data_IF_206203785826
#
_entry.id   IF_206203785826
#
_cell.length_a   1.000
_cell.length_b   1.000
_cell.length_c   1.000
_cell.angle_alpha   90.00
_cell.angle_beta   90.00
_cell.angle_gamma   90.00
#
_symmetry.space_group_name_H-M   'P 1'
#
loop_
_entity.id
_entity.type
_entity.pdbx_description
1 polymer ?
#
# COMPACT_ATOMS: atom_id res chain seq x y z
N UNK A 1 16.48 -9.66 21.46
CA UNK A 1 16.24 -10.57 21.39
C UNK A 1 16.44 -11.00 19.58
N UNK A 2 16.20 -12.45 19.26
CA UNK A 2 16.32 -12.92 17.83
C UNK A 2 15.21 -13.40 17.22
N UNK A 3 14.48 -13.22 16.08
CA UNK A 3 13.26 -13.87 15.63
C UNK A 3 13.36 -14.14 13.89
N UNK A 4 12.82 -15.02 14.24
CA UNK A 4 12.63 -15.70 13.04
C UNK A 4 11.18 -15.64 12.43
N UNK A 5 10.93 -14.79 11.69
CA UNK A 5 9.62 -14.31 11.27
C UNK A 5 8.69 -14.97 9.75
N UNK A 6 7.69 -15.40 9.72
CA UNK A 6 7.60 -16.41 8.77
C UNK A 6 6.06 -15.29 8.58
N UNK A 7 5.66 -15.76 6.55
CA UNK A 7 4.41 -15.69 6.42
C UNK A 7 3.55 -17.41 6.81
N UNK A 8 2.35 -17.38 6.60
CA UNK A 8 1.53 -18.77 6.51
C UNK A 8 1.31 -19.46 5.26
N UNK A 9 0.65 -18.88 4.48
CA UNK A 9 -0.11 -19.32 3.22
C UNK A 9 0.72 -19.60 2.23
N UNK A 10 1.35 -20.72 2.12
CA UNK A 10 2.48 -20.70 0.54
C UNK A 10 4.14 -21.05 1.40
N UNK A 11 3.85 -20.83 2.96
CA UNK A 11 5.31 -20.18 2.86
C UNK A 11 5.48 -21.88 4.32
N UNK A 12 4.68 -21.42 5.39
CA UNK A 12 4.75 -22.82 5.88
C UNK A 12 3.50 -23.85 5.94
N UNK A 13 2.32 -23.43 5.23
CA UNK A 13 1.37 -24.40 5.00
C UNK A 13 1.21 -24.67 3.27
N UNK A 14 0.54 -25.10 2.74
CA UNK A 14 0.10 -24.91 1.69
C UNK A 14 -1.58 -26.17 1.64
N UNK A 15 -2.55 -25.79 0.47
CA UNK A 15 -3.63 -25.90 0.53
C UNK A 15 -3.40 -27.43 0.32
N UNK A 16 -4.19 -28.53 0.82
CA UNK A 16 -4.47 -29.95 1.03
C UNK A 16 -5.23 -30.05 -0.45
N UNK A 17 -6.05 -29.86 -0.86
CA UNK A 17 -6.62 -29.56 -2.12
C UNK A 17 -5.70 -28.91 -3.22
N UNK A 18 -4.57 -28.82 -3.17
CA UNK A 18 -3.82 -28.03 -4.36
C UNK A 18 -4.45 -27.17 -5.15
N UNK A 19 -5.93 -26.11 -4.55
CA UNK A 19 -5.90 -25.44 -5.18
C UNK A 19 -5.57 -24.00 -4.85
N UNK A 20 -5.38 -22.54 -5.48
CA UNK A 20 -4.68 -21.68 -4.79
C UNK A 20 -5.34 -21.11 -3.57
N UNK A 21 -6.41 -21.25 -3.55
CA UNK A 21 -7.72 -21.19 -2.42
C UNK A 21 -7.66 -22.10 -1.64
N UNK A 22 -7.72 -21.37 -0.27
CA UNK A 22 -8.10 -23.24 0.81
C UNK A 22 -9.73 -23.53 0.38
N UNK A 23 -10.47 -24.44 0.66
CA UNK A 23 -11.88 -24.96 0.47
C UNK A 23 -12.56 -24.22 1.74
N UNK A 24 -11.86 -24.86 2.90
CA UNK A 24 -12.02 -24.15 4.21
C UNK A 24 -11.53 -24.09 4.86
N UNK A 25 -11.36 -24.08 6.63
CA UNK A 25 -10.59 -23.98 7.18
C UNK A 25 -9.84 -25.33 7.39
N UNK A 26 -9.89 -26.38 7.10
CA UNK A 26 -8.97 -27.61 7.35
C UNK A 26 -8.31 -27.96 6.12
N UNK A 27 -8.20 -26.75 4.55
CA UNK A 27 -7.85 -27.00 4.02
C UNK A 27 -6.34 -26.86 4.11
N UNK A 28 -5.14 -27.63 4.68
CA UNK A 28 -3.85 -26.70 4.97
C UNK A 28 -3.56 -28.51 5.37
N UNK A 29 -2.14 -28.20 4.98
CA UNK A 29 -0.88 -29.35 4.91
C UNK A 29 0.39 -29.03 5.18
N UNK A 30 1.14 -29.25 6.33
CA UNK A 30 2.63 -28.90 6.05
C UNK A 30 3.37 -29.52 5.17
N UNK A 31 3.64 -29.09 3.80
CA UNK A 31 4.23 -29.82 2.69
C UNK A 31 5.49 -30.48 2.78
N UNK A 32 5.95 -30.20 3.96
CA UNK A 32 7.33 -31.17 3.79
C UNK A 32 8.32 -31.30 5.42
N UNK A 33 8.39 -32.23 5.74
CA UNK A 33 8.97 -32.27 7.08
C UNK A 33 10.42 -31.85 7.79
N UNK A 34 10.94 -31.29 6.31
CA UNK A 34 12.12 -30.39 6.57
C UNK A 34 11.43 -28.80 7.31
N UNK A 35 9.98 -27.83 6.87
CA UNK A 35 9.79 -26.98 7.33
C UNK A 35 9.91 -27.08 8.95
N UNK A 36 9.42 -28.60 9.23
CA UNK A 36 9.14 -28.56 11.18
C UNK A 36 10.30 -28.62 11.28
N UNK A 37 11.37 -29.14 10.95
CA UNK A 37 12.82 -29.41 11.14
C UNK A 37 13.45 -28.05 11.49
N UNK A 38 13.61 -27.83 10.12
CA UNK A 38 14.08 -25.91 10.46
C UNK A 38 13.41 -25.34 11.49
N UNK A 39 12.34 -25.49 11.77
CA UNK A 39 11.61 -24.53 12.84
C UNK A 39 12.07 -24.95 14.36
N UNK A 40 11.86 -26.32 14.46
CA UNK A 40 12.26 -27.24 15.92
C UNK A 40 13.84 -26.56 16.09
N UNK A 41 15.03 -26.40 14.83
CA UNK A 41 16.50 -25.94 14.92
C UNK A 41 16.28 -24.36 15.62
N UNK A 42 15.76 -23.61 15.12
CA UNK A 42 15.10 -22.19 15.42
C UNK A 42 15.32 -22.31 16.76
N UNK A 43 14.29 -23.06 17.64
CA UNK A 43 14.17 -23.00 19.16
C UNK A 43 15.05 -23.14 19.48
N UNK A 44 16.23 -24.37 19.47
CA UNK A 44 17.05 -24.82 19.81
C UNK A 44 18.30 -23.43 19.70
N UNK A 45 18.43 -22.85 18.44
CA UNK A 45 19.27 -21.68 18.17
C UNK A 45 18.49 -20.13 19.34
N UNK A 46 17.74 -20.36 19.90
CA UNK A 46 16.56 -19.45 20.61
C UNK A 46 16.10 -18.74 20.09
N UNK A 47 15.73 -18.65 19.22
CA UNK A 47 15.04 -18.10 17.77
C UNK A 47 13.35 -17.56 18.57
N UNK A 48 13.16 -16.58 18.34
CA UNK A 48 11.58 -16.62 18.83
C UNK A 48 10.98 -16.59 17.39
N UNK A 49 10.12 -17.86 17.12
CA UNK A 49 9.52 -18.20 16.04
C UNK A 49 8.00 -17.33 16.16
N UNK A 50 8.14 -16.29 15.09
CA UNK A 50 6.86 -15.76 15.24
C UNK A 50 5.90 -15.31 13.13
N UNK A 51 4.68 -15.31 13.27
CA UNK A 51 3.90 -15.56 11.99
C UNK A 51 3.30 -14.77 12.08
N UNK A 52 3.46 -13.85 10.66
CA UNK A 52 2.31 -12.83 10.41
C UNK A 52 2.21 -12.88 8.82
N UNK A 53 0.18 -12.98 8.68
CA UNK A 53 -0.27 -13.40 7.99
C UNK A 53 -1.73 -12.25 7.70
N UNK A 54 -1.83 -12.18 6.12
CA UNK A 54 -2.45 -11.12 5.92
C UNK A 54 -3.67 -12.09 5.28
N UNK A 55 -5.24 -11.68 6.38
CA UNK A 55 -6.14 -12.56 6.68
C UNK A 55 -7.76 -11.45 6.31
N UNK A 56 -7.45 -10.86 5.08
CA UNK A 56 -8.49 -9.84 4.96
C UNK A 56 -10.13 -10.82 4.68
N UNK A 57 -10.27 -12.51 4.05
CA UNK A 57 -11.25 -12.52 4.58
C UNK A 57 -12.20 -12.52 5.77
N UNK A 58 -11.57 -12.53 7.14
CA UNK A 58 -12.31 -12.42 8.14
C UNK A 58 -12.86 -10.69 8.34
N UNK A 59 -11.78 -10.12 7.90
CA UNK A 59 -12.50 -8.77 7.82
C UNK A 59 -13.89 -8.42 6.84
N UNK A 60 -13.47 -8.73 5.89
CA UNK A 60 -14.66 -8.91 5.29
C UNK A 60 -16.16 -10.25 5.05
N UNK A 61 -15.61 -10.49 6.67
CA UNK A 61 -17.02 -11.81 6.53
C UNK A 61 -16.81 -12.66 5.64
N UNK A 62 -16.19 -13.47 5.01
CA UNK A 62 -16.33 -14.16 4.05
C UNK A 62 -15.29 -15.50 4.46
N UNK A 63 -14.84 -15.07 6.07
CA UNK A 63 -14.30 -16.12 7.09
C UNK A 63 -14.85 -16.42 8.16
N UNK A 64 -14.91 -16.96 8.66
CA UNK A 64 -15.41 -17.26 10.13
C UNK A 64 -13.97 -17.10 11.35
N UNK A 65 -14.24 -15.91 12.25
CA UNK A 65 -12.90 -15.60 12.73
C UNK A 65 -12.61 -16.66 13.73
N UNK A 66 -13.70 -17.11 14.22
CA UNK A 66 -13.63 -18.21 15.38
C UNK A 66 -12.91 -19.29 14.54
N UNK A 67 -13.61 -20.12 13.47
CA UNK A 67 -12.76 -21.31 12.87
C UNK A 67 -11.30 -21.06 12.37
N UNK A 68 -11.13 -19.69 12.00
CA UNK A 68 -10.03 -19.83 11.44
C UNK A 68 -8.59 -19.42 12.73
N UNK A 69 -9.28 -19.60 14.19
CA UNK A 69 -8.31 -19.37 15.19
C UNK A 69 -8.04 -20.87 15.10
N UNK A 70 -9.53 -21.83 15.15
CA UNK A 70 -9.48 -22.99 15.85
C UNK A 70 -8.21 -23.93 14.48
N UNK A 71 -8.33 -23.37 13.17
CA UNK A 71 -7.15 -23.35 12.08
C UNK A 71 -5.89 -23.22 12.50
N UNK A 72 -5.59 -21.77 12.77
CA UNK A 72 -4.50 -21.60 13.76
C UNK A 72 -3.90 -22.05 14.92
N UNK A 73 -4.83 -22.88 15.52
CA UNK A 73 -4.85 -23.71 16.70
C UNK A 73 -4.16 -24.86 16.43
N UNK A 74 -4.83 -25.73 15.75
CA UNK A 74 -4.61 -26.85 14.66
C UNK A 74 -2.89 -27.11 13.86
N UNK A 75 -2.51 -25.76 13.64
CA UNK A 75 -1.63 -25.40 12.84
C UNK A 75 -0.08 -25.80 14.01
N UNK A 76 -0.30 -24.83 14.81
CA UNK A 76 0.97 -24.75 16.01
C UNK A 76 0.72 -26.16 16.75
N UNK A 77 -0.03 -26.76 16.79
CA UNK A 77 -0.13 -28.15 17.90
C UNK A 77 0.55 -28.77 16.11
N UNK A 78 0.21 -29.05 14.92
CA UNK A 78 1.07 -29.62 14.26
C UNK A 78 2.36 -29.36 13.86
N UNK A 79 2.89 -28.05 14.03
CA UNK A 79 4.14 -27.84 14.06
C UNK A 79 5.28 -28.02 15.33
N UNK A 80 4.12 -28.15 16.49
CA UNK A 80 4.84 -28.69 17.84
C UNK A 80 5.58 -27.59 18.13
N UNK A 81 6.05 -26.61 18.20
CA UNK A 81 6.77 -25.68 18.70
C UNK A 81 6.02 -24.38 19.33
N UNK A 82 6.54 -23.70 19.86
CA UNK A 82 6.03 -22.26 20.89
C UNK A 82 5.99 -21.51 18.97
N UNK A 83 4.97 -20.79 18.82
CA UNK A 83 4.56 -19.71 18.01
C UNK A 83 3.62 -18.87 18.40
N UNK A 84 4.25 -17.24 18.14
CA UNK A 84 3.54 -16.39 18.28
C UNK A 84 2.78 -15.66 16.36
N UNK A 85 1.44 -15.65 16.63
CA UNK A 85 0.71 -15.49 15.15
C UNK A 85 0.18 -13.58 14.93
N UNK A 86 -0.02 -13.17 14.59
CA UNK A 86 -0.34 -11.95 14.14
C UNK A 86 -1.08 -11.97 13.09
N UNK A 87 -2.47 -11.35 12.95
CA UNK A 87 -3.11 -11.78 11.69
C UNK A 87 -3.67 -10.63 11.15
N UNK A 88 -3.46 -9.64 10.34
CA UNK A 88 -4.21 -8.37 9.81
C UNK A 88 -5.60 -8.61 9.16
N UNK A 89 -6.33 -8.30 9.50
CA UNK A 89 -8.05 -9.00 9.23
C UNK A 89 -8.41 -8.21 8.06
N UNK A 90 -7.87 -6.80 8.09
CA UNK A 90 -8.50 -5.32 7.07
C UNK A 90 -7.52 -4.89 6.55
N UNK A 91 -7.56 -3.98 5.61
CA UNK A 91 -6.97 -3.23 5.10
C UNK A 91 -6.51 -2.17 5.90
N UNK A 92 -5.22 -2.37 6.48
CA UNK A 92 -4.82 -0.98 7.85
C UNK A 92 -3.66 -0.95 7.39
N UNK A 93 -2.90 -0.37 8.78
CA UNK A 93 -1.31 -0.53 8.92
C UNK A 93 -0.64 -1.19 9.26
N UNK A 94 -1.80 -2.45 9.85
CA UNK A 94 -1.00 -4.16 10.01
C UNK A 94 -0.81 -4.73 8.79
N UNK A 95 -1.31 -4.78 7.75
CA UNK A 95 -1.38 -5.02 6.56
C UNK A 95 -0.14 -5.07 5.68
N UNK A 96 0.18 -6.41 5.89
CA UNK A 96 1.89 -6.31 5.00
C UNK A 96 1.50 -5.74 3.60
N UNK A 97 2.45 -4.92 2.77
CA UNK A 97 3.92 -4.70 3.43
C UNK A 97 3.90 -3.83 4.19
N UNK A 98 3.03 -2.70 5.17
CA UNK A 98 3.30 -1.93 6.12
C UNK A 98 3.52 -2.74 7.29
N UNK A 99 4.20 -2.00 7.62
CA UNK A 99 5.21 -2.26 9.33
C UNK A 99 4.25 -2.69 10.65
N UNK A 100 3.02 -2.40 10.11
CA UNK A 100 2.24 -2.52 11.70
C UNK A 100 2.49 -3.60 12.36
N UNK A 101 2.22 -4.43 12.75
CA UNK A 101 1.97 -5.90 12.76
C UNK A 101 3.82 -6.52 13.45
N UNK A 102 4.36 -6.09 13.22
CA UNK A 102 6.34 -5.60 13.54
C UNK A 102 6.06 -4.74 14.60
N UNK A 103 5.61 -3.63 14.61
CA UNK A 103 5.64 -2.73 15.49
C UNK A 103 4.51 -3.02 16.74
N UNK A 104 3.95 -3.73 16.39
CA UNK A 104 3.15 -4.27 17.76
C UNK A 104 3.59 -5.39 18.34
N UNK A 105 4.39 -6.16 17.52
CA UNK A 105 5.69 -7.10 18.49
C UNK A 105 6.68 -5.99 19.05
N UNK A 106 7.21 -5.42 18.60
CA UNK A 106 8.68 -4.58 18.74
C UNK A 106 7.59 -3.97 20.46
N UNK A 107 6.70 -3.42 20.42
CA UNK A 107 6.06 -3.17 21.29
C UNK A 107 5.89 -3.74 22.69
N UNK A 108 5.14 -5.28 22.28
CA UNK A 108 5.23 -6.18 22.91
C UNK A 108 6.40 -6.75 24.29
N UNK A 109 7.01 -6.57 22.95
CA UNK A 109 8.82 -6.99 23.55
C UNK A 109 9.85 -6.16 24.04
N UNK A 110 9.12 -5.02 24.20
CA UNK A 110 10.06 -3.61 25.11
C UNK A 110 11.28 -3.18 24.46
N UNK A 111 11.28 -3.38 22.68
CA UNK A 111 11.74 -2.92 21.59
C UNK A 111 13.11 -3.58 21.90
N UNK A 112 13.12 -5.06 22.40
CA UNK A 112 14.71 -5.27 22.48
C UNK A 112 15.18 -6.41 21.58
N UNK A 113 14.67 -6.04 20.22
CA UNK A 113 15.03 -6.63 18.67
C UNK A 113 16.12 -6.33 18.23
N UNK A 114 17.28 -7.61 17.84
CA UNK A 114 17.71 -7.62 17.22
C UNK A 114 17.64 -7.95 15.47
N UNK A 115 17.66 -6.20 14.82
CA UNK A 115 17.29 -6.50 13.14
C UNK A 115 18.56 -7.44 12.52
N UNK A 116 19.61 -7.52 12.96
CA UNK A 116 20.37 -7.90 12.32
C UNK A 116 20.92 -9.05 12.06
N UNK A 117 20.17 -9.85 13.41
CA UNK A 117 20.26 -11.52 13.51
C UNK A 117 18.90 -11.70 13.25
N UNK A 118 17.86 -11.59 13.05
CA UNK A 118 16.35 -11.50 12.16
C UNK A 118 16.19 -11.35 10.88
N UNK A 119 15.09 -12.01 10.73
CA UNK A 119 15.01 -12.61 9.28
C UNK A 119 13.13 -12.72 9.05
N UNK A 120 12.90 -12.41 7.69
CA UNK A 120 11.36 -12.87 7.41
C UNK A 120 11.77 -14.12 6.46
N UNK A 121 10.61 -14.50 6.46
CA UNK A 121 10.19 -15.58 5.40
C UNK A 121 9.42 -15.84 4.88
N UNK A 122 8.69 -15.43 3.36
CA UNK A 122 7.29 -15.36 2.56
C UNK A 122 7.65 -15.30 1.43
N UNK A 123 6.08 -16.27 0.75
CA UNK A 123 6.26 -16.50 -0.37
C UNK A 123 5.86 -15.65 -1.92
N UNK A 124 5.49 -14.20 -0.75
CA UNK A 124 5.02 -13.32 -1.45
C UNK A 124 5.79 -12.67 -1.86
N UNK A 125 6.86 -12.81 -2.57
CA UNK A 125 8.43 -12.19 -3.19
C UNK A 125 8.18 -11.73 -4.24
N UNK A 126 7.75 -11.14 -5.21
CA UNK A 126 7.72 -10.19 -6.38
C UNK A 126 8.28 -11.34 -7.46
N UNK A 127 8.36 -12.45 -7.36
CA UNK A 127 9.28 -13.99 -8.35
C UNK A 127 8.75 -13.39 -9.60
N UNK A 128 9.56 -13.60 -10.84
CA UNK A 128 9.12 -13.41 -12.04
C UNK A 128 8.80 -14.65 -12.72
N UNK A 129 7.88 -14.13 -14.10
CA UNK A 129 7.33 -15.82 -14.47
C UNK A 129 8.69 -16.58 -14.46
N UNK A 130 8.55 -17.97 -14.87
CA UNK A 130 9.64 -18.93 -14.88
C UNK A 130 10.69 -19.41 -13.57
N UNK A 131 10.64 -18.61 -12.65
CA UNK A 131 11.62 -18.71 -11.72
C UNK A 131 11.80 -20.02 -10.88
N UNK A 132 11.00 -21.16 -11.32
CA UNK A 132 10.97 -22.14 -11.57
C UNK A 132 10.31 -23.31 -12.37
N UNK A 133 10.83 -24.54 -12.96
CA UNK A 133 9.88 -25.32 -13.14
C UNK A 133 8.14 -25.30 -12.87
N UNK A 134 6.82 -25.07 -14.17
CA UNK A 134 5.88 -25.14 -13.55
C UNK A 134 5.45 -23.83 -12.69
N UNK A 135 6.20 -23.19 -12.43
CA UNK A 135 5.92 -21.48 -11.53
C UNK A 135 5.53 -20.55 -12.28
N UNK A 136 4.73 -19.52 -12.06
CA UNK A 136 4.03 -18.33 -12.26
C UNK A 136 4.63 -17.70 -11.83
N UNK A 137 4.76 -15.75 -12.34
CA UNK A 137 5.57 -15.16 -11.34
C UNK A 137 4.07 -14.73 -10.34
N UNK A 138 4.95 -14.61 -8.90
CA UNK A 138 4.09 -13.81 -7.62
C UNK A 138 3.06 -12.90 -7.88
N UNK A 139 2.04 -13.25 -7.04
CA UNK A 139 0.79 -12.53 -7.20
C UNK A 139 0.87 -11.50 -6.56
N UNK A 140 2.11 -11.27 -5.66
CA UNK A 140 2.30 -10.20 -5.01
C UNK A 140 4.07 -10.20 -4.42
N UNK A 141 4.10 -8.83 -4.33
CA UNK A 141 5.99 -8.87 -3.41
C UNK A 141 5.47 -7.91 -1.84
N UNK A 142 4.54 -8.49 -1.45
CA UNK A 142 4.16 -7.87 0.39
C UNK A 142 5.31 -8.16 1.13
N UNK A 143 5.62 -9.68 1.14
CA UNK A 143 6.76 -10.02 2.09
C UNK A 143 7.80 -9.73 2.00
N UNK A 144 8.35 -9.89 0.71
CA UNK A 144 9.51 -8.83 0.30
C UNK A 144 9.65 -7.26 0.83
N UNK A 145 8.73 -6.67 0.61
CA UNK A 145 8.76 -5.36 1.09
C UNK A 145 7.99 -5.46 2.26
N UNK A 146 7.64 -6.17 3.18
CA UNK A 146 7.41 -5.84 4.36
C UNK A 146 8.90 -6.37 5.22
N UNK A 147 9.54 -6.90 5.06
CA UNK A 147 10.77 -7.52 5.07
C UNK A 147 11.91 -6.09 4.92
N UNK A 148 11.69 -5.57 4.00
CA UNK A 148 12.66 -4.15 3.60
C UNK A 148 11.57 -3.06 4.00
N UNK A 149 10.52 -2.62 4.72
CA UNK A 149 9.96 -1.66 5.48
C UNK A 149 10.51 -1.67 6.74
N UNK A 150 10.57 -3.04 7.42
CA UNK A 150 11.47 -2.88 8.46
C UNK A 150 12.63 -2.90 8.81
N UNK A 151 13.58 -3.64 7.54
CA UNK A 151 14.84 -3.80 7.67
C UNK A 151 15.44 -4.99 8.17
N UNK A 152 14.92 -6.21 7.82
CA UNK A 152 15.14 -7.54 8.06
C UNK A 152 15.53 -8.00 6.90
N UNK A 153 16.49 -9.10 7.15
CA UNK A 153 16.97 -10.14 5.98
C UNK A 153 15.65 -10.47 5.67
N UNK A 154 15.68 -10.83 3.58
CA UNK A 154 14.64 -11.60 3.81
C UNK A 154 14.71 -12.83 2.83
N UNK A 155 14.13 -13.73 3.28
CA UNK A 155 14.04 -14.79 2.14
C UNK A 155 13.06 -15.45 1.67
N UNK A 156 12.88 -15.93 0.63
CA UNK A 156 12.03 -16.91 0.06
C UNK A 156 11.95 -18.69 0.91
N UNK A 157 10.66 -18.82 0.64
CA UNK A 157 10.51 -20.62 1.12
C UNK A 157 11.47 -21.74 0.61
N UNK A 158 11.57 -21.45 -0.55
CA UNK A 158 12.90 -22.56 -1.15
C UNK A 158 13.79 -21.92 -1.33
N UNK A 159 14.68 -20.60 -1.32
CA UNK A 159 15.74 -20.40 -0.36
C UNK A 159 16.15 -20.86 1.09
N UNK A 160 15.09 -20.66 1.53
CA UNK A 160 15.06 -21.08 3.49
C UNK A 160 15.44 -22.47 3.55
N UNK A 161 14.25 -22.65 3.18
CA UNK A 161 13.74 -24.70 3.87
C UNK A 161 14.55 -24.95 3.06
N UNK A 162 15.09 -24.83 1.76
CA UNK A 162 15.34 -26.03 0.79
C UNK A 162 17.05 -25.62 0.03
N UNK A 163 17.27 -24.69 0.48
CA UNK A 163 19.05 -24.13 0.03
C UNK A 163 18.87 -23.82 -1.38
N UNK A 164 17.53 -23.80 -2.05
CA UNK A 164 17.85 -22.85 -3.49
C UNK A 164 18.27 -21.77 -3.95
N UNK A 165 18.78 -21.17 -4.88
CA UNK A 165 19.84 -20.13 -5.02
C UNK A 165 19.01 -19.32 -5.29
N UNK A 166 19.35 -17.94 -5.24
CA UNK A 166 17.70 -16.78 -4.98
C UNK A 166 17.32 -16.63 -6.56
N UNK A 167 15.68 -16.70 -6.47
CA UNK A 167 14.90 -16.56 -7.66
C UNK A 167 14.90 -14.97 -8.13
N UNK A 168 14.85 -14.71 -9.50
CA UNK A 168 15.26 -13.30 -9.91
C UNK A 168 13.63 -12.41 -9.54
N UNK A 169 13.64 -11.68 -9.46
CA UNK A 169 12.07 -10.46 -8.78
C UNK A 169 12.12 -9.30 -9.41
N UNK A 170 11.26 -8.94 -9.75
CA UNK A 170 11.21 -7.33 -9.97
C UNK A 170 10.87 -5.88 -8.89
N UNK A 171 11.93 -5.52 -9.24
CA UNK A 171 11.14 -4.04 -8.24
C UNK A 171 10.33 -3.38 -8.43
N UNK A 172 9.76 -2.81 -7.13
CA UNK A 172 8.32 -1.75 -7.39
C UNK A 172 8.53 -0.54 -8.14
N UNK A 173 8.14 -0.28 -9.45
CA UNK A 173 8.00 0.77 -10.27
C UNK A 173 8.48 2.03 -9.53
N UNK A 174 7.73 2.47 -8.21
CA UNK A 174 7.82 3.39 -7.49
C UNK A 174 8.32 3.04 -6.05
N UNK A 175 9.41 3.65 -5.58
CA UNK A 175 9.95 3.41 -4.25
C UNK A 175 9.84 4.94 -3.41
N UNK A 176 9.14 4.74 -2.65
CA UNK A 176 8.77 5.52 -1.71
C UNK A 176 10.12 6.59 -0.56
N UNK A 177 11.09 5.66 -0.72
CA UNK A 177 11.99 6.38 -0.01
C UNK A 177 13.15 6.78 -0.43
N UNK A 178 13.11 6.98 -1.72
CA UNK A 178 13.80 7.64 -3.10
C UNK A 178 13.32 9.18 -3.18
N UNK A 179 11.92 9.24 -2.75
CA UNK A 179 11.69 10.54 -2.76
C UNK A 179 12.25 11.95 -1.97
N UNK A 180 13.12 12.41 -2.46
CA UNK A 180 13.37 13.69 -1.81
C UNK A 180 12.54 14.58 -0.86
N UNK A 181 12.94 14.88 0.66
CA UNK A 181 11.46 15.22 0.99
C UNK A 181 11.45 16.79 1.27
N UNK A 182 12.48 17.64 0.43
CA UNK A 182 12.65 18.93 0.86
C UNK A 182 12.89 19.94 -0.81
N UNK A 183 12.15 19.37 -1.50
CA UNK A 183 12.54 19.94 -2.77
C UNK A 183 11.02 20.25 -2.77
N UNK A 184 11.08 21.61 -2.65
CA UNK A 184 9.43 22.65 -2.56
C UNK A 184 9.94 23.48 -3.97
N UNK A 185 9.26 23.16 -4.97
CA UNK A 185 9.83 24.57 -5.79
C UNK A 185 9.03 25.75 -5.77
N UNK A 186 9.92 26.45 -6.22
CA UNK A 186 9.61 28.18 -5.80
C UNK A 186 8.19 28.71 -6.64
N UNK A 187 7.20 28.74 -5.99
CA UNK A 187 5.84 28.66 -7.16
C UNK A 187 5.35 29.60 -6.92
N UNK A 188 5.52 30.60 -7.71
CA UNK A 188 4.75 32.00 -8.18
C UNK A 188 3.36 31.46 -7.69
N UNK A 189 2.38 31.72 -6.80
CA UNK A 189 1.56 30.56 -6.33
C UNK A 189 0.89 32.35 -6.20
N UNK A 190 1.00 33.41 -6.17
CA UNK A 190 0.70 34.61 -5.69
C UNK A 190 0.71 35.61 -6.83
N UNK A 191 -0.33 35.90 -7.55
CA UNK A 191 -1.03 36.98 -8.20
C UNK A 191 -1.97 38.03 -7.52
N UNK A 192 -2.08 38.78 -8.00
CA UNK A 192 -2.98 40.04 -7.31
C UNK A 192 -4.12 40.24 -7.76
N UNK A 193 -4.04 39.89 -9.24
CA UNK A 193 -4.94 39.67 -10.21
C UNK A 193 -6.38 38.49 -9.97
N UNK A 194 -7.44 38.58 -10.45
CA UNK A 194 -8.36 37.57 -10.74
C UNK A 194 -7.72 36.81 -11.47
N UNK A 195 -7.90 35.46 -11.80
CA UNK A 195 -8.07 34.32 -11.79
C UNK A 195 -8.17 33.18 -12.11
N UNK A 196 -8.38 32.23 -13.15
CA UNK A 196 -8.88 30.72 -12.70
C UNK A 196 -7.77 30.08 -12.67
N UNK A 197 -7.46 29.33 -11.78
CA UNK A 197 -6.39 28.04 -11.75
C UNK A 197 -6.92 26.48 -12.16
N UNK A 198 -6.85 25.94 -13.18
CA UNK A 198 -7.09 24.54 -13.68
C UNK A 198 -6.06 23.78 -12.43
N UNK A 199 -6.81 22.98 -11.70
CA UNK A 199 -5.46 21.67 -11.42
C UNK A 199 -5.45 20.58 -12.30
N UNK A 200 -5.07 19.92 -12.73
CA UNK A 200 -4.32 18.72 -14.04
C UNK A 200 -4.18 17.95 -12.83
N UNK A 201 -3.98 16.74 -13.24
CA UNK A 201 -3.51 15.59 -12.38
C UNK A 201 -4.27 14.23 -12.24
N UNK A 202 -3.93 12.78 -12.24
CA UNK A 202 -4.33 11.43 -11.69
C UNK A 202 -5.16 11.65 -10.19
N UNK A 203 -6.32 11.18 -10.15
CA UNK A 203 -6.48 10.70 -8.52
C UNK A 203 -5.69 10.21 -7.58
N UNK A 204 -5.40 10.92 -6.45
CA UNK A 204 -4.15 10.54 -5.48
C UNK A 204 -3.36 11.07 -5.82
N UNK A 205 -2.92 12.31 -7.06
CA UNK A 205 -1.80 13.03 -7.18
C UNK A 205 -1.35 13.82 -6.06
N UNK A 206 -2.23 14.56 -5.21
CA UNK A 206 -2.13 15.36 -3.85
C UNK A 206 -2.80 16.53 -4.28
N UNK A 207 -3.57 16.80 -5.84
CA UNK A 207 -4.10 17.80 -5.93
C UNK A 207 -4.95 18.61 -4.75
N UNK A 208 -5.93 18.15 -3.84
CA UNK A 208 -6.80 18.73 -3.14
C UNK A 208 -5.83 19.17 -1.54
N UNK A 209 -5.22 18.35 -1.58
CA UNK A 209 -3.83 18.66 -0.92
C UNK A 209 -3.22 19.93 -0.56
N UNK A 210 -2.52 20.29 -1.77
CA UNK A 210 -1.95 21.34 -2.88
C UNK A 210 -2.58 22.34 -2.74
N UNK A 211 -4.44 22.70 -2.88
CA UNK A 211 -5.39 23.68 -3.08
C UNK A 211 -5.38 23.93 -1.50
N UNK A 212 -5.45 22.85 -0.67
CA UNK A 212 -6.03 23.14 1.23
C UNK A 212 -4.49 24.16 1.65
N UNK A 213 -3.67 23.32 1.41
CA UNK A 213 -2.41 24.30 1.73
C UNK A 213 -1.89 25.02 1.76
N UNK A 214 -1.73 25.99 0.15
CA UNK A 214 -1.19 26.59 -0.83
C UNK A 214 -2.24 27.83 -1.25
N UNK A 215 -3.05 27.42 -1.64
CA UNK A 215 -4.26 27.96 -2.91
C UNK A 215 -5.01 29.04 -2.16
N UNK A 216 -5.61 27.86 -0.78
CA UNK A 216 -6.65 28.24 -0.35
C UNK A 216 -6.33 29.24 0.96
N UNK A 217 -5.03 29.47 1.20
CA UNK A 217 -4.53 30.49 2.35
C UNK A 217 -4.03 31.72 1.31
N UNK A 218 -3.54 31.46 0.14
CA UNK A 218 -3.33 32.69 -0.64
C UNK A 218 -4.40 33.57 -1.13
N UNK A 219 -6.37 32.91 -0.79
CA UNK A 219 -7.34 33.21 -1.25
C UNK A 219 -8.12 33.22 -1.92
N UNK A 220 -7.87 31.96 -2.68
CA UNK A 220 -8.70 31.06 -3.62
C UNK A 220 -9.68 30.51 -3.38
N UNK A 221 -10.84 30.44 -4.07
CA UNK A 221 -11.98 29.90 -3.88
C UNK A 221 -11.85 28.72 -4.55
N UNK A 222 -12.30 27.21 -4.12
CA UNK A 222 -11.97 25.86 -4.78
C UNK A 222 -13.24 25.45 -4.99
N UNK A 223 -13.37 25.55 -6.27
CA UNK A 223 -14.65 24.50 -6.44
C UNK A 223 -14.15 23.37 -7.25
N UNK A 224 -14.67 22.42 -6.68
CA UNK A 224 -14.81 20.99 -6.98
C UNK A 224 -16.06 20.03 -7.64
N UNK A 225 -15.99 18.51 -8.02
CA UNK A 225 -17.41 17.93 -8.29
C UNK A 225 -17.70 17.63 -6.70
N UNK A 226 -16.23 17.22 -6.26
CA UNK A 226 -17.06 16.69 -4.69
C UNK A 226 -17.52 17.52 -3.97
N UNK A 227 -17.49 19.25 -4.07
CA UNK A 227 -18.37 19.98 -3.55
C UNK A 227 -19.68 20.22 -4.28
N UNK A 228 -19.97 19.99 -5.42
CA UNK A 228 -20.80 20.45 -6.19
C UNK A 228 -21.88 19.22 -6.52
N UNK A 229 -21.25 18.10 -6.71
CA UNK A 229 -21.59 16.81 -6.80
C UNK A 229 -21.60 16.77 -8.68
N UNK A 230 -21.78 17.54 -9.67
CA UNK A 230 -22.04 17.99 -10.88
C UNK A 230 -20.95 18.35 -11.79
N UNK A 231 -20.52 18.49 -12.55
CA UNK A 231 -19.10 19.17 -13.66
C UNK A 231 -20.18 20.59 -14.15
N UNK A 232 -21.69 20.50 -14.42
CA UNK A 232 -22.38 21.32 -15.36
C UNK A 232 -22.43 22.74 -13.96
N UNK A 233 -23.22 21.92 -12.58
CA UNK A 233 -22.91 23.23 -11.66
C UNK A 233 -21.50 23.61 -11.07
N UNK A 234 -20.34 23.27 -11.57
CA UNK A 234 -19.27 23.95 -11.25
C UNK A 234 -19.39 24.80 -11.93
N UNK A 235 -19.68 24.47 -13.42
CA UNK A 235 -19.79 25.58 -14.79
C UNK A 235 -20.62 26.88 -14.34
N UNK A 236 -21.57 26.56 -14.13
CA UNK A 236 -22.68 27.48 -13.53
C UNK A 236 -22.30 28.47 -12.39
N UNK A 237 -21.17 27.93 -11.30
CA UNK A 237 -20.62 28.76 -10.45
C UNK A 237 -19.67 29.39 -10.81
N UNK A 238 -18.86 29.07 -11.70
CA UNK A 238 -17.62 29.41 -12.45
C UNK A 238 -18.07 30.99 -12.79
N UNK A 239 -19.40 30.74 -13.83
CA UNK A 239 -19.94 31.59 -14.64
C UNK A 239 -20.42 32.97 -14.05
N UNK A 240 -21.14 32.81 -12.59
CA UNK A 240 -21.49 33.36 -11.50
C UNK A 240 -20.30 33.83 -10.76
N UNK A 241 -19.10 33.66 -10.53
CA UNK A 241 -18.19 33.72 -10.33
C UNK A 241 -17.57 34.51 -11.15
N UNK A 242 -17.39 34.43 -12.30
CA UNK A 242 -16.73 35.67 -13.23
C UNK A 242 -17.50 36.28 -13.33
N UNK A 243 -19.01 36.79 -13.25
CA UNK A 243 -19.64 38.11 -13.02
C UNK A 243 -19.47 38.99 -11.97
N UNK A 244 -19.18 38.46 -11.09
CA UNK A 244 -18.59 39.35 -10.08
C UNK A 244 -16.92 39.55 -10.04
N UNK A 245 -17.24 41.12 -9.03
CA UNK A 245 -15.93 41.79 -9.10
C UNK A 245 -14.69 40.69 -7.92
N UNK A 246 -13.55 40.91 -8.40
CA UNK A 246 -12.66 40.22 -7.79
C UNK A 246 -12.02 38.40 -6.95
N UNK A 247 -12.62 37.55 -7.55
CA UNK A 247 -12.40 36.67 -6.53
C UNK A 247 -11.63 35.56 -7.71
N UNK A 248 -10.35 35.04 -6.99
CA UNK A 248 -9.11 33.87 -7.24
C UNK A 248 -9.98 33.02 -7.28
N UNK A 249 -10.09 31.84 -8.08
CA UNK A 249 -11.14 30.62 -8.42
C UNK A 249 -9.83 29.26 -8.22
N UNK A 250 -9.74 28.17 -8.23
CA UNK A 250 -9.48 26.70 -8.46
C UNK A 250 -10.38 25.70 -8.77
N UNK A 251 -10.09 25.45 -9.97
CA UNK A 251 -10.72 23.95 -10.20
C UNK A 251 -10.10 22.94 -9.76
N UNK A 252 -10.43 22.22 -8.73
CA UNK A 252 -9.55 20.97 -8.62
C UNK A 252 -10.69 19.81 -8.75
N UNK A 253 -10.39 19.47 -9.84
CA UNK A 253 -10.52 18.51 -10.38
C UNK A 253 -9.46 17.71 -11.52
N UNK A 254 -9.69 16.04 -11.93
CA UNK A 254 -8.80 15.64 -12.47
C UNK A 254 -8.47 16.28 -13.98
N UNK A 255 -9.54 16.89 -14.36
CA UNK A 255 -9.15 17.42 -15.58
C UNK A 255 -8.29 16.82 -16.74
N UNK A 256 -8.55 15.68 -16.94
CA UNK A 256 -7.54 14.48 -17.49
C UNK A 256 -7.68 15.00 -19.23
N UNK A 257 -8.83 15.07 -19.57
CA UNK A 257 -9.10 15.44 -21.25
C UNK A 257 -8.56 16.64 -21.24
N UNK A 258 -8.19 16.89 -22.78
CA UNK A 258 -8.48 18.52 -23.39
C UNK A 258 -10.30 18.89 -22.97
N UNK A 259 -11.49 18.02 -23.59
CA UNK A 259 -12.78 18.18 -23.63
C UNK A 259 -12.73 18.99 -22.11
N UNK A 260 -12.30 18.31 -21.26
CA UNK A 260 -12.60 18.45 -19.80
C UNK A 260 -12.50 20.06 -19.56
N UNK A 261 -11.49 20.19 -20.03
CA UNK A 261 -10.01 21.52 -19.49
C UNK A 261 -11.09 22.66 -20.47
N UNK A 262 -11.42 22.35 -21.88
CA UNK A 262 -11.85 23.47 -22.88
C UNK A 262 -13.25 24.20 -22.18
N UNK A 263 -14.06 23.49 -21.80
CA UNK A 263 -15.12 24.31 -21.05
C UNK A 263 -14.88 25.26 -19.97
N UNK A 264 -14.37 25.00 -19.08
CA UNK A 264 -13.67 26.46 -18.45
C UNK A 264 -12.45 27.06 -19.19
N UNK A 265 -11.64 27.07 -19.92
CA UNK A 265 -10.93 27.89 -20.58
C UNK A 265 -12.09 28.57 -21.70
N UNK A 266 -12.71 28.68 -22.44
CA UNK A 266 -13.84 29.28 -22.97
C UNK A 266 -14.72 29.90 -22.11
N UNK A 267 -15.23 29.48 -20.85
CA UNK A 267 -15.83 30.73 -19.90
C UNK A 267 -14.45 31.66 -19.45
N UNK A 268 -13.84 31.27 -19.19
CA UNK A 268 -12.69 32.48 -18.82
C UNK A 268 -12.34 33.09 -20.08
N UNK A 269 -12.19 32.91 -21.08
CA UNK A 269 -12.25 33.57 -22.30
C UNK A 269 -13.44 34.55 -22.67
N UNK A 270 -14.43 34.15 -22.46
CA UNK A 270 -15.57 34.83 -22.90
C UNK A 270 -15.83 36.09 -21.50
N UNK A 271 -15.31 35.80 -20.09
CA UNK A 271 -15.31 37.02 -19.35
C UNK A 271 -13.97 38.11 -19.21
N UNK A 272 -12.67 37.21 -20.19
CA UNK A 272 -11.84 37.42 -20.44
C UNK A 272 -10.52 37.78 -19.25
N UNK A 273 -10.67 36.29 -18.33
CA UNK A 273 -10.06 36.41 -17.56
C UNK A 273 -9.00 35.46 -17.52
N UNK A 274 -7.22 35.66 -17.08
CA UNK A 274 -6.22 34.75 -17.26
C UNK A 274 -6.68 33.55 -16.67
N UNK A 275 -5.79 32.82 -17.58
CA UNK A 275 -6.20 30.78 -16.53
C UNK A 275 -4.86 30.72 -16.77
N UNK A 276 -4.42 29.80 -15.52
CA UNK A 276 -3.16 28.98 -15.21
C UNK A 276 -3.61 27.55 -15.49
N UNK A 277 -2.52 26.72 -15.43
CA UNK A 277 -3.20 24.93 -15.41
C UNK A 277 -1.43 24.71 -14.31
N UNK A 278 -2.24 24.58 -13.51
CA UNK A 278 -0.99 23.65 -12.43
C UNK A 278 -1.40 21.87 -12.71
N UNK A 279 -0.07 21.62 -13.14
CA UNK A 279 0.15 20.22 -13.47
C UNK A 279 1.00 19.38 -12.39
N UNK A 280 -0.10 18.23 -12.01
CA UNK A 280 0.78 17.59 -10.79
C UNK A 280 0.89 16.19 -11.69
N UNK A 281 2.20 16.43 -11.38
CA UNK A 281 2.94 15.23 -12.62
C UNK A 281 3.63 14.22 -12.01
N UNK A 282 2.36 13.86 -10.88
CA UNK A 282 2.78 12.77 -10.06
C UNK A 282 2.68 11.31 -10.57
N UNK A 283 3.31 10.22 -10.68
CA UNK A 283 3.02 8.93 -12.02
C UNK A 283 2.01 8.20 -10.92
N UNK A 284 1.25 7.58 -11.79
CA UNK A 284 0.36 6.66 -11.63
C UNK A 284 0.88 5.62 -10.06
N UNK A 285 1.76 5.14 -10.12
CA UNK A 285 2.49 4.09 -8.92
C UNK A 285 2.67 4.89 -7.50
N UNK A 286 2.94 6.22 -8.07
CA UNK A 286 2.99 6.92 -6.72
C UNK A 286 1.56 7.51 -6.46
N UNK A 287 0.30 8.14 -6.90
CA UNK A 287 -1.14 8.37 -6.99
C UNK A 287 -1.63 7.20 -6.39
N UNK A 288 -1.37 5.62 -6.53
CA UNK A 288 -2.06 4.28 -6.04
C UNK A 288 -1.18 4.25 -4.34
N UNK A 289 -0.03 4.35 -4.76
CA UNK A 289 0.56 5.01 -3.24
C UNK A 289 0.04 5.64 -1.89
N UNK A 290 -0.06 6.88 -2.38
CA UNK A 290 -0.77 8.06 -1.78
C UNK A 290 -2.06 7.89 -1.15
N UNK A 291 -2.74 7.26 -2.31
CA UNK A 291 -4.16 6.53 -1.91
C UNK A 291 -4.33 5.17 -0.66
N UNK A 292 -3.32 4.95 -0.82
CA UNK A 292 -3.21 3.54 0.07
C UNK A 292 -2.85 3.97 1.16
N UNK A 293 -1.72 5.27 1.52
CA UNK A 293 -1.49 5.94 2.30
C UNK A 293 -2.49 6.73 3.41
N UNK A 294 -3.03 7.54 2.66
CA UNK A 294 -4.02 8.54 2.65
C UNK A 294 -5.78 8.13 2.78
N UNK A 295 -5.30 6.77 3.03
CA UNK A 295 -6.66 6.39 3.34
C UNK A 295 -6.50 5.31 4.70
N UNK A 296 -5.27 5.38 5.12
CA UNK A 296 -4.84 4.76 6.81
C UNK A 296 -4.87 5.78 8.02
#
# INVERSE_FOLDING_TARGET
MQIAAFDLDGTIIKTKSGKIFPVDTSDWVVPSNVIKEKLNNLIKENYNVIIFSNQNGIGRQAVNKGHFKIKIENIVKELNIPVEVYLSTRSSIYRKPAPGMWNALLHKKGGNISLKESFYVGDAAGRCEKWAPGRRKDFSNSDRLFAENIGLQFFTPEEYFFGNPPAPFDLPKFIPSAIPLNKHGDYNINTSRKEVIIMVGAQGSGKSHFVKQHLMKSGYIPFSRDISKNNDKVAACLETSLSLSECKIVIDNTNGTIAARKKFIDLCKKYKVPVRCFYMNTTIERCHHNNKVGVL
#
